data_IF_838367708145
#
_entry.id   IF_838367708145
#
_cell.length_a   1.000
_cell.length_b   1.000
_cell.length_c   1.000
_cell.angle_alpha   90.00
_cell.angle_beta   90.00
_cell.angle_gamma   90.00
#
_symmetry.space_group_name_H-M   'P 1'
#
loop_
_entity.id
_entity.type
_entity.pdbx_description
1 polymer ?
#
# COMPACT_ATOMS: atom_id res chain seq x y z
N UNK A 1 67.14 -4.72 7.06
CA UNK A 1 65.97 -3.84 5.78
C UNK A 1 65.37 -3.34 7.01
N UNK A 2 65.51 -1.95 7.95
CA UNK A 2 64.42 -1.93 8.66
C UNK A 2 63.11 -0.98 8.23
N UNK A 3 62.20 -1.89 8.29
CA UNK A 3 61.02 -1.33 7.61
C UNK A 3 60.64 -0.21 8.29
N UNK A 4 60.48 1.24 7.87
CA UNK A 4 60.11 2.60 7.99
C UNK A 4 58.67 2.57 8.89
N UNK A 5 58.81 3.06 10.49
CA UNK A 5 58.08 3.22 11.08
C UNK A 5 56.83 4.04 10.85
N UNK A 6 57.82 5.22 10.05
CA UNK A 6 56.60 5.88 9.57
C UNK A 6 55.77 5.78 8.79
N UNK A 7 55.64 4.63 7.49
CA UNK A 7 54.58 4.14 6.89
C UNK A 7 53.60 3.48 7.53
N UNK A 8 54.02 2.68 8.76
CA UNK A 8 52.95 1.59 9.40
C UNK A 8 51.97 2.84 10.33
N UNK A 9 52.38 4.01 10.74
CA UNK A 9 51.69 4.79 11.36
C UNK A 9 50.94 5.74 10.38
N UNK A 10 51.49 6.24 8.93
CA UNK A 10 50.55 6.69 8.08
C UNK A 10 49.30 5.89 7.32
N UNK A 11 49.99 4.07 7.40
CA UNK A 11 48.95 3.53 7.55
C UNK A 11 47.76 2.89 8.59
N UNK A 12 48.09 3.38 9.58
CA UNK A 12 47.27 2.87 11.03
C UNK A 12 46.10 4.63 10.63
N UNK A 13 46.73 5.73 10.37
CA UNK A 13 45.86 6.32 10.79
C UNK A 13 45.18 6.86 9.40
N UNK A 14 45.03 6.50 7.96
CA UNK A 14 44.66 6.50 7.08
C UNK A 14 43.12 4.81 6.89
N UNK A 15 43.57 3.91 7.88
CA UNK A 15 42.43 2.67 8.18
C UNK A 15 41.53 3.52 9.44
N UNK A 16 42.01 4.40 10.16
CA UNK A 16 41.55 5.19 11.02
C UNK A 16 40.09 6.12 10.84
N UNK A 17 40.30 6.82 9.84
CA UNK A 17 39.93 8.04 9.53
C UNK A 17 38.87 7.40 8.61
N UNK A 18 38.69 6.23 7.90
CA UNK A 18 37.95 5.86 6.85
C UNK A 18 36.83 5.12 7.93
N UNK A 19 37.27 4.97 8.92
CA UNK A 19 36.12 4.28 9.99
C UNK A 19 35.15 5.51 10.64
N UNK A 20 35.70 6.62 10.25
CA UNK A 20 34.71 7.65 11.24
C UNK A 20 33.75 7.95 9.70
N UNK A 21 33.21 7.81 8.88
CA UNK A 21 32.71 8.25 8.20
C UNK A 21 31.47 7.43 8.49
N UNK A 22 30.27 8.67 8.93
CA UNK A 22 28.96 8.01 9.12
C UNK A 22 28.43 7.75 7.73
N UNK A 23 28.23 6.14 7.60
CA UNK A 23 27.09 5.49 6.32
C UNK A 23 26.30 6.74 6.15
N UNK A 24 26.04 7.98 5.09
CA UNK A 24 25.39 8.19 5.02
C UNK A 24 24.26 6.98 4.07
N UNK A 25 23.32 6.56 4.91
CA UNK A 25 22.56 5.63 4.00
C UNK A 25 21.40 6.05 4.16
N UNK A 26 21.39 6.41 2.50
CA UNK A 26 19.84 7.16 2.01
C UNK A 26 19.60 6.24 1.83
N UNK A 27 18.07 6.18 2.87
CA UNK A 27 16.90 4.84 2.35
C UNK A 27 16.66 6.05 1.33
N UNK A 28 16.40 5.32 -0.01
CA UNK A 28 15.80 5.68 -1.13
C UNK A 28 14.55 5.05 -0.91
N UNK A 29 13.19 5.21 0.07
CA UNK A 29 12.24 4.47 -0.39
C UNK A 29 11.65 4.17 -1.30
N UNK A 30 11.38 3.09 -2.09
CA UNK A 30 11.05 2.87 -3.41
C UNK A 30 11.60 3.45 -4.85
N UNK A 31 12.57 2.99 -5.07
CA UNK A 31 13.19 3.19 -6.69
C UNK A 31 12.93 4.36 -7.31
N UNK A 32 13.43 5.97 -7.73
CA UNK A 32 12.89 6.31 -8.62
C UNK A 32 11.64 6.87 -8.86
N UNK A 33 10.85 6.50 -8.82
CA UNK A 33 9.24 6.62 -9.53
C UNK A 33 8.84 7.88 -9.14
N UNK A 34 8.49 8.56 -9.81
CA UNK A 34 8.06 9.65 -9.32
C UNK A 34 6.01 9.54 -9.20
N UNK A 35 5.99 9.59 -8.09
CA UNK A 35 4.55 9.50 -7.31
C UNK A 35 3.75 10.99 -7.94
N UNK A 36 2.23 10.56 -7.96
CA UNK A 36 1.42 11.15 -8.45
C UNK A 36 0.75 11.93 -7.15
N UNK A 37 0.59 12.99 -7.10
CA UNK A 37 -0.15 13.84 -6.08
C UNK A 37 -1.39 14.18 -6.24
N UNK A 38 -2.75 13.41 -5.80
CA UNK A 38 -4.16 13.17 -6.13
C UNK A 38 -4.60 14.38 -5.86
N UNK A 39 -4.61 15.17 -5.02
CA UNK A 39 -4.99 16.39 -4.74
C UNK A 39 -6.22 16.53 -3.98
N UNK A 40 -6.13 15.51 -3.05
CA UNK A 40 -7.39 14.87 -2.07
C UNK A 40 -7.72 16.21 -1.11
N UNK A 41 -9.28 16.13 -1.70
CA UNK A 41 -9.99 17.46 -0.48
C UNK A 41 -10.89 16.25 0.60
N UNK A 42 -10.53 16.10 1.57
CA UNK A 42 -10.98 15.46 2.69
C UNK A 42 -12.22 16.58 3.02
N UNK A 43 -12.89 17.79 2.18
CA UNK A 43 -13.68 18.24 2.74
C UNK A 43 -15.08 17.47 1.63
N UNK A 44 -14.48 17.41 0.37
CA UNK A 44 -15.78 16.78 -0.76
C UNK A 44 -16.16 15.49 -0.26
N UNK A 45 -17.47 15.79 0.17
CA UNK A 45 -18.09 14.45 0.48
C UNK A 45 -18.64 13.95 -0.53
N UNK A 46 -18.46 14.49 -1.74
CA UNK A 46 -19.36 13.31 -2.93
C UNK A 46 -18.02 12.63 -3.34
N UNK A 47 -16.90 12.74 -3.51
CA UNK A 47 -15.71 12.43 -3.38
C UNK A 47 -15.44 11.25 -2.57
N UNK A 48 -15.37 11.99 -1.27
CA UNK A 48 -15.87 10.85 -0.18
C UNK A 48 -16.42 9.28 -0.16
N UNK A 49 -18.11 9.97 -0.66
CA UNK A 49 -19.02 8.52 -0.67
C UNK A 49 -18.52 8.02 -1.71
N UNK A 50 -17.85 8.34 -2.95
CA UNK A 50 -17.67 6.92 -3.76
C UNK A 50 -16.39 6.92 -3.49
N UNK A 51 -15.23 7.06 -2.97
CA UNK A 51 -13.90 6.27 -2.19
C UNK A 51 -14.74 5.33 -1.44
N UNK A 52 -15.29 5.57 -0.70
CA UNK A 52 -16.29 4.82 0.37
C UNK A 52 -16.89 3.88 -0.43
N UNK A 53 -17.65 3.85 -1.65
CA UNK A 53 -18.46 2.97 -2.61
C UNK A 53 -17.42 1.83 -3.18
N UNK A 54 -15.97 2.25 -3.58
CA UNK A 54 -15.43 1.61 -4.73
C UNK A 54 -14.16 1.03 -3.48
N UNK A 55 -13.85 1.51 -2.45
CA UNK A 55 -13.57 0.55 -1.64
C UNK A 55 -14.70 -0.56 -1.30
N UNK A 56 -15.80 -0.41 -0.79
CA UNK A 56 -16.57 -1.48 -0.47
C UNK A 56 -16.56 -2.65 -1.61
N UNK A 57 -16.99 -2.32 -2.92
CA UNK A 57 -16.99 -2.81 -3.78
C UNK A 57 -15.61 -3.68 -4.41
N UNK A 58 -14.42 -2.98 -4.35
CA UNK A 58 -13.05 -3.38 -4.51
C UNK A 58 -12.27 -3.92 -4.07
N UNK A 59 -12.09 -3.68 -2.68
CA UNK A 59 -11.33 -3.89 -1.36
C UNK A 59 -11.35 -4.80 -0.44
N UNK A 60 -12.83 -4.67 0.13
CA UNK A 60 -13.52 -4.77 1.49
C UNK A 60 -13.26 -6.76 1.03
N UNK A 61 -13.25 -6.92 -0.19
CA UNK A 61 -13.59 -8.86 -0.22
C UNK A 61 -12.28 -8.98 0.28
N UNK A 62 -10.87 -8.51 -0.44
CA UNK A 62 -9.73 -8.81 0.51
C UNK A 62 -9.21 -8.40 1.32
N UNK A 63 -9.05 -6.78 1.64
CA UNK A 63 -8.81 -6.19 2.88
C UNK A 63 -9.76 -5.53 4.09
N UNK A 64 -9.21 -5.46 5.27
CA UNK A 64 -10.20 -5.25 6.17
C UNK A 64 -9.92 -3.83 6.36
N UNK A 65 -10.80 -3.04 6.73
CA UNK A 65 -10.61 -2.11 6.87
C UNK A 65 -10.92 -1.89 9.09
N UNK A 66 -10.46 -2.59 10.08
CA UNK A 66 -10.83 -2.87 11.00
C UNK A 66 -10.36 -1.71 12.32
N UNK A 67 -10.00 -0.54 12.18
CA UNK A 67 -10.71 0.17 12.75
C UNK A 67 -11.65 1.49 12.29
N UNK A 68 -12.27 1.35 10.84
CA UNK A 68 -13.44 1.84 10.71
C UNK A 68 -14.71 1.06 10.89
N UNK A 69 -15.50 1.70 11.55
CA UNK A 69 -17.35 1.47 11.78
C UNK A 69 -18.17 1.58 10.55
N UNK A 70 -19.05 0.93 10.31
CA UNK A 70 -19.71 1.66 8.63
C UNK A 70 -20.85 2.90 9.33
N UNK A 71 -20.97 2.89 10.62
CA UNK A 71 -21.69 4.17 10.72
C UNK A 71 -20.99 5.43 10.86
N UNK A 72 -19.90 5.13 11.41
CA UNK A 72 -18.85 6.41 11.65
C UNK A 72 -18.78 7.23 10.28
N UNK A 73 -18.04 5.98 9.50
CA UNK A 73 -18.07 6.84 8.15
C UNK A 73 -19.27 7.47 7.54
N UNK A 74 -20.43 6.58 7.46
CA UNK A 74 -21.72 7.28 6.96
C UNK A 74 -21.66 8.40 7.48
N UNK A 75 -21.61 8.89 8.67
CA UNK A 75 -22.13 10.15 9.34
C UNK A 75 -20.80 11.02 8.58
N UNK A 76 -19.98 10.62 8.86
CA UNK A 76 -18.18 11.71 8.44
C UNK A 76 -18.51 11.68 7.49
N UNK A 77 -18.99 11.26 6.29
CA UNK A 77 -19.59 11.51 4.65
C UNK A 77 -20.53 11.95 4.42
N UNK A 78 -21.61 12.26 5.28
CA UNK A 78 -23.09 12.56 5.02
C UNK A 78 -23.93 11.92 4.12
N UNK A 79 -23.87 10.05 4.89
CA UNK A 79 -24.70 9.37 4.41
C UNK A 79 -25.20 8.38 5.40
N UNK A 80 -26.73 7.99 5.40
CA UNK A 80 -27.34 7.76 6.36
C UNK A 80 -27.16 5.77 6.68
N UNK A 81 -27.64 5.31 7.81
CA UNK A 81 -27.25 4.51 7.79
C UNK A 81 -27.75 3.39 7.07
N UNK A 82 -29.19 3.99 6.58
CA UNK A 82 -29.95 3.02 5.48
C UNK A 82 -29.06 2.98 3.63
N UNK A 83 -28.52 4.02 3.60
CA UNK A 83 -27.99 4.15 2.84
C UNK A 83 -26.37 3.46 2.22
N UNK A 84 -25.98 2.87 3.31
CA UNK A 84 -24.87 2.51 3.91
C UNK A 84 -24.89 1.02 3.66
N UNK A 85 -26.17 0.29 4.54
CA UNK A 85 -26.80 -0.81 4.41
C UNK A 85 -27.02 -1.66 3.18
N UNK A 86 -27.34 -0.24 2.54
CA UNK A 86 -28.27 -0.94 0.77
C UNK A 86 -27.16 -1.23 -0.05
N UNK A 87 -26.19 -0.89 -0.18
CA UNK A 87 -25.05 -0.14 -1.64
C UNK A 87 -23.35 -0.46 -0.75
N UNK A 88 -23.21 -0.84 0.28
CA UNK A 88 -21.83 -1.42 1.31
C UNK A 88 -21.66 -2.17 2.01
N UNK A 89 -22.34 -2.36 2.74
CA UNK A 89 -22.61 -3.43 4.16
C UNK A 89 -22.56 -5.10 3.34
N UNK A 90 -21.68 -5.56 2.71
CA UNK A 90 -21.62 -6.86 1.70
C UNK A 90 -20.99 -7.76 3.15
N UNK A 91 -20.29 -7.65 4.02
CA UNK A 91 -19.85 -8.58 4.66
C UNK A 91 -20.37 -8.31 6.52
N UNK A 92 -21.28 -7.79 6.85
CA UNK A 92 -22.39 -7.60 8.18
C UNK A 92 -23.15 -7.09 8.03
N UNK A 93 -24.25 -7.60 8.70
CA UNK A 93 -25.85 -6.95 8.94
C UNK A 93 -25.59 -5.83 9.57
N UNK A 94 -24.70 -5.47 10.53
CA UNK A 94 -24.82 -4.75 11.59
C UNK A 94 -23.93 -3.32 11.18
N UNK A 95 -24.61 -2.11 11.25
CA UNK A 95 -23.99 -0.57 10.47
C UNK A 95 -23.14 -0.29 11.90
N UNK A 96 -23.35 -0.74 13.10
CA UNK A 96 -22.38 -0.61 13.88
C UNK A 96 -20.50 -1.31 13.96
N UNK A 97 -20.81 -2.45 13.32
CA UNK A 97 -19.45 -3.06 13.24
C UNK A 97 -18.44 -2.50 12.40
N UNK A 98 -16.97 -3.13 12.51
CA UNK A 98 -16.18 -2.77 11.87
C UNK A 98 -16.31 -3.36 10.26
N UNK A 99 -15.55 -2.85 9.32
CA UNK A 99 -15.46 -2.87 8.04
C UNK A 99 -14.45 -4.51 8.55
N UNK A 100 -14.53 -5.84 8.58
CA UNK A 100 -13.86 -6.73 8.22
C UNK A 100 -14.20 -7.93 7.46
N UNK A 101 -12.87 -8.49 6.29
CA UNK A 101 -13.37 -9.34 5.75
C UNK A 101 -13.93 -10.40 6.17
N UNK A 102 -14.68 -11.21 5.96
CA UNK A 102 -15.22 -12.65 5.74
C UNK A 102 -13.88 -13.96 5.77
N UNK A 103 -12.76 -13.74 4.89
CA UNK A 103 -11.74 -14.89 4.13
C UNK A 103 -10.99 -14.83 6.01
N UNK A 104 -10.73 -15.90 5.96
CA UNK A 104 -9.51 -16.29 7.04
C UNK A 104 -8.24 -16.42 6.82
N UNK A 105 -7.46 -16.12 7.36
CA UNK A 105 -6.21 -16.21 7.15
C UNK A 105 -5.92 -17.16 6.66
N UNK A 106 -6.07 -18.64 6.62
CA UNK A 106 -5.67 -19.82 6.09
C UNK A 106 -5.92 -19.94 4.46
N UNK A 107 -7.49 -19.43 4.46
CA UNK A 107 -7.61 -19.12 2.93
C UNK A 107 -6.85 -17.84 1.81
N UNK A 108 -6.37 -17.00 3.21
CA UNK A 108 -5.77 -16.30 2.33
C UNK A 108 -4.61 -16.49 1.86
N UNK A 109 -4.05 -17.26 2.75
CA UNK A 109 -2.46 -17.83 2.47
C UNK A 109 -2.48 -18.79 1.29
N UNK A 110 -3.38 -19.79 1.55
CA UNK A 110 -3.85 -20.32 0.11
C UNK A 110 -3.98 -20.08 -0.97
N UNK A 111 -4.96 -18.94 -1.14
CA UNK A 111 -5.05 -18.10 -1.92
C UNK A 111 -4.28 -16.91 -2.81
N UNK A 112 -3.13 -16.58 -1.78
CA UNK A 112 -2.99 -15.41 -2.21
C UNK A 112 -1.17 -15.41 -2.27
N UNK A 113 -0.89 -16.65 -1.42
CA UNK A 113 0.41 -16.75 -0.72
C UNK A 113 0.83 -15.80 0.60
N UNK A 114 -0.09 -15.23 0.84
CA UNK A 114 0.06 -14.37 1.91
C UNK A 114 -1.12 -13.54 1.83
N UNK A 115 -1.50 -13.47 3.62
CA UNK A 115 -2.53 -12.64 3.85
C UNK A 115 -2.64 -10.93 3.57
N UNK A 116 -3.82 -10.66 2.83
CA UNK A 116 -3.54 -9.30 2.35
C UNK A 116 -3.54 -8.25 3.72
N UNK A 117 -2.82 -7.07 4.09
CA UNK A 117 -2.62 -6.01 4.74
C UNK A 117 -4.08 -5.42 4.95
N UNK A 118 -4.53 -5.15 6.34
CA UNK A 118 -5.44 -4.69 6.88
C UNK A 118 -4.92 -2.87 6.17
N UNK A 119 -6.22 -2.14 5.82
CA UNK A 119 -5.92 -0.89 5.11
C UNK A 119 -6.58 0.08 6.15
N UNK A 120 -6.66 -0.08 7.44
CA UNK A 120 -7.01 1.30 8.47
C UNK A 120 -6.29 2.59 8.11
N UNK A 121 -5.35 1.94 8.11
CA UNK A 121 -4.12 3.19 8.46
C UNK A 121 -2.96 3.25 7.19
N UNK A 122 -3.49 2.53 6.04
CA UNK A 122 -2.47 2.59 4.64
C UNK A 122 -1.95 3.88 4.12
N UNK A 123 -3.19 4.95 4.28
CA UNK A 123 -3.01 6.25 3.55
C UNK A 123 -1.75 6.69 4.32
N UNK A 124 -1.79 6.25 5.88
CA UNK A 124 -0.90 7.44 7.13
C UNK A 124 0.47 6.82 6.87
N UNK A 125 0.29 5.32 6.55
CA UNK A 125 2.12 4.35 6.87
C UNK A 125 2.54 4.41 5.76
N UNK A 126 1.87 4.54 4.45
CA UNK A 126 2.58 5.18 3.11
C UNK A 126 2.38 6.44 2.34
N UNK A 127 1.59 7.13 3.17
CA UNK A 127 1.15 8.52 1.90
C UNK A 127 -0.08 8.28 0.93
N UNK A 128 -0.17 9.45 1.02
CA UNK A 128 -1.91 9.52 0.06
C UNK A 128 -1.05 9.02 -1.56
N UNK A 129 0.04 10.06 -1.89
CA UNK A 129 1.04 10.24 -3.34
C UNK A 129 0.90 8.50 -3.63
N UNK A 130 1.75 7.63 -2.66
CA UNK A 130 1.94 6.37 -2.87
C UNK A 130 0.93 5.77 -2.67
N UNK A 131 -0.39 5.18 -2.17
CA UNK A 131 -1.61 4.85 -2.38
C UNK A 131 -2.01 4.85 -3.54
N UNK A 132 -2.60 6.39 -4.59
CA UNK A 132 -2.83 6.75 -5.35
C UNK A 132 -2.16 6.19 -6.60
N UNK A 133 -0.82 6.37 -6.14
CA UNK A 133 0.26 5.95 -7.77
C UNK A 133 0.50 4.25 -7.50
N UNK A 134 0.34 3.24 -6.36
CA UNK A 134 0.44 2.08 -6.45
C UNK A 134 -0.89 1.54 -7.00
N UNK A 135 -2.33 2.40 -6.88
CA UNK A 135 -3.60 1.99 -7.78
C UNK A 135 -3.15 1.85 -9.17
N UNK A 136 -2.71 3.13 -9.35
CA UNK A 136 -3.02 2.95 -10.84
C UNK A 136 -1.64 2.57 -11.67
N UNK A 137 -0.58 2.10 -10.89
CA UNK A 137 0.49 1.62 -11.43
C UNK A 137 0.86 0.20 -11.60
N UNK A 138 -0.31 -0.30 -12.02
CA UNK A 138 -0.27 -1.87 -12.40
C UNK A 138 -0.12 -1.96 -13.36
N UNK A 139 0.55 -2.63 -14.54
CA UNK A 139 0.79 -2.99 -16.17
C UNK A 139 0.93 -4.73 -16.22
N UNK A 140 0.97 -4.83 -17.11
CA UNK A 140 0.17 -6.77 -17.91
C UNK A 140 2.28 -7.03 -17.74
N UNK A 141 2.23 -8.13 -16.98
CA UNK A 141 3.75 -8.58 -16.87
C UNK A 141 4.19 -10.06 -17.26
N UNK A 142 4.32 -10.25 -18.47
CA UNK A 142 3.85 -11.91 -18.94
C UNK A 142 5.06 -12.61 -18.47
N UNK A 143 5.59 -12.54 -17.46
CA UNK A 143 6.43 -13.24 -16.62
C UNK A 143 5.62 -14.19 -16.15
N UNK A 144 5.85 -15.97 -16.33
CA UNK A 144 4.76 -16.75 -15.73
C UNK A 144 5.48 -16.98 -14.51
N UNK A 145 6.26 -16.46 -13.77
CA UNK A 145 6.09 -16.28 -12.08
C UNK A 145 5.65 -15.16 -11.21
N UNK A 146 4.36 -14.58 -12.26
CA UNK A 146 3.81 -13.51 -12.02
C UNK A 146 2.06 -14.18 -11.91
N UNK A 147 1.48 -14.65 -10.61
CA UNK A 147 0.62 -15.57 -10.41
C UNK A 147 -0.68 -14.71 -11.28
N UNK A 148 -0.71 -13.36 -11.70
CA UNK A 148 -1.72 -12.86 -11.87
C UNK A 148 -1.58 -11.98 -13.22
N UNK A 149 -0.56 -12.46 -13.31
CA UNK A 149 0.14 -11.71 -14.76
C UNK A 149 0.07 -10.14 -14.70
N UNK A 150 0.40 -9.54 -13.71
CA UNK A 150 0.72 -7.71 -13.64
C UNK A 150 1.70 -7.62 -12.64
N UNK A 151 2.00 -6.36 -12.85
CA UNK A 151 3.46 -6.17 -11.83
C UNK A 151 2.64 -4.60 -11.41
N UNK A 152 3.63 -4.03 -10.41
CA UNK A 152 3.16 -2.86 -10.51
C UNK A 152 4.74 -1.71 -10.26
N UNK A 153 4.70 -0.45 -10.52
CA UNK A 153 5.85 0.43 -10.66
C UNK A 153 6.02 0.59 -9.40
N UNK A 154 5.17 1.08 -8.77
CA UNK A 154 5.47 1.32 -7.34
C UNK A 154 5.94 0.28 -6.13
N UNK A 155 5.30 -0.80 -6.53
CA UNK A 155 5.88 -1.99 -5.57
C UNK A 155 6.13 -3.02 -6.36
N UNK A 156 7.42 -3.37 -6.64
CA UNK A 156 7.61 -4.21 -7.88
C UNK A 156 7.52 -5.63 -7.00
N UNK A 157 7.63 -6.26 -8.25
CA UNK A 157 6.68 -8.08 -7.88
C UNK A 157 5.43 -8.49 -6.86
N UNK A 158 4.63 -7.20 -6.79
CA UNK A 158 3.57 -7.61 -6.41
C UNK A 158 2.72 -8.94 -6.29
N UNK A 159 2.23 -9.14 -5.35
CA UNK A 159 1.13 -10.18 -4.95
C UNK A 159 -0.03 -10.17 -5.09
N UNK A 160 -0.57 -8.62 -5.81
CA UNK A 160 -2.11 -8.21 -5.50
C UNK A 160 -2.60 -8.20 -6.94
N UNK A 161 -3.57 -8.76 -7.62
CA UNK A 161 -4.11 -8.87 -9.14
C UNK A 161 -4.40 -7.03 -9.19
N UNK A 162 -4.72 -7.24 -10.12
CA UNK A 162 -5.48 -5.22 -10.77
C UNK A 162 -6.62 -5.28 -10.57
N UNK A 163 -6.76 -5.05 -9.54
CA UNK A 163 -8.64 -5.07 -8.89
C UNK A 163 -8.94 -4.05 -9.98
N UNK A 164 -8.88 -2.89 -10.35
CA UNK A 164 -9.06 -2.11 -11.09
C UNK A 164 -8.86 -2.17 -12.27
N UNK A 165 -8.50 -3.05 -13.38
CA UNK A 165 -8.29 -3.15 -14.18
C UNK A 165 -9.73 -3.06 -15.41
N UNK A 166 -10.88 -3.26 -15.07
CA UNK A 166 -12.24 -3.07 -15.20
C UNK A 166 -12.68 -1.50 -15.49
N UNK A 167 -12.09 -1.23 -14.57
CA UNK A 167 -12.08 0.78 -14.45
C UNK A 167 -11.04 1.51 -15.44
N UNK A 168 -9.91 0.97 -15.66
CA UNK A 168 -8.54 1.70 -15.81
C UNK A 168 -8.07 1.21 -17.17
N UNK A 169 -8.26 -0.15 -17.62
CA UNK A 169 -8.08 -0.94 -18.66
C UNK A 169 -6.45 -1.47 -18.41
N UNK A 170 -6.18 -2.41 -19.22
CA UNK A 170 -5.31 -2.97 -19.48
C UNK A 170 -3.97 -2.24 -19.54
N UNK A 171 -2.78 -1.96 -18.43
CA UNK A 171 -1.64 -1.01 -19.45
C UNK A 171 -0.57 -2.07 -20.02
N UNK A 172 0.31 -1.64 -20.36
CA UNK A 172 1.07 -2.31 -20.89
C UNK A 172 2.88 -1.79 -21.04
#
# INVERSE_FOLDING_TARGET
>A
MRKSPFLAVVFSLVSAVALLMPSLVVASGAGGVKLIDPDVDLKDKASLQRGAKLFTDYCLSCHSASFMRYNRMAADIGLTDEQVKKDMMFATDKVGDVMKVAMSADDAEAWFGVQPPDLSVVSRSRGLDWLYSYLLGFYEDPNPSRPFGVNNIVFPEVGMPHVLSGLQGVQK
#
